data_IF_684163869286
#
_entry.id   IF_684163869286
#
_cell.length_a   1.000
_cell.length_b   1.000
_cell.length_c   1.000
_cell.angle_alpha   90.00
_cell.angle_beta   90.00
_cell.angle_gamma   90.00
#
_symmetry.space_group_name_H-M   'P 1'
#
loop_
_entity.id
_entity.type
_entity.pdbx_description
1 polymer ?
#
# COMPACT_ATOMS: atom_id res chain seq x y z
N UNK A 1 -43.47 -18.50 46.37
CA UNK A 1 -43.12 -18.12 44.88
C UNK A 1 -41.77 -17.31 44.49
N UNK A 2 -41.12 -18.29 43.77
CA UNK A 2 -40.18 -17.26 43.20
C UNK A 2 -40.15 -16.80 42.07
N UNK A 3 -39.92 -16.03 41.38
CA UNK A 3 -40.51 -14.74 40.47
C UNK A 3 -39.33 -15.31 39.27
N UNK A 4 -39.46 -16.24 38.12
CA UNK A 4 -38.45 -16.50 37.31
C UNK A 4 -38.56 -15.00 36.03
N UNK A 5 -38.06 -14.23 36.15
CA UNK A 5 -38.33 -13.33 35.33
C UNK A 5 -37.48 -14.08 34.12
N UNK A 6 -37.77 -14.27 33.14
CA UNK A 6 -37.34 -15.15 31.63
C UNK A 6 -36.24 -13.44 31.47
N UNK A 7 -35.25 -13.39 31.20
CA UNK A 7 -34.40 -12.56 30.59
C UNK A 7 -34.62 -13.01 29.09
N UNK A 8 -35.15 -12.14 28.49
CA UNK A 8 -35.40 -11.94 27.39
C UNK A 8 -34.52 -11.59 26.33
N UNK A 9 -33.18 -12.05 26.22
CA UNK A 9 -31.80 -11.60 25.42
C UNK A 9 -32.11 -11.48 24.23
N UNK A 10 -32.60 -10.12 23.62
CA UNK A 10 -32.18 -9.38 22.56
C UNK A 10 -31.28 -10.34 21.44
N UNK A 11 -31.98 -10.75 20.53
CA UNK A 11 -30.65 -11.39 20.08
C UNK A 11 -29.39 -10.26 18.78
N UNK A 12 -28.53 -10.49 19.44
CA UNK A 12 -27.19 -9.34 19.23
C UNK A 12 -27.32 -9.27 17.55
N UNK A 13 -27.48 -8.86 16.51
CA UNK A 13 -27.33 -9.09 14.97
C UNK A 13 -26.12 -8.88 14.60
N UNK A 14 -26.28 -10.50 13.88
CA UNK A 14 -24.75 -10.86 13.49
C UNK A 14 -24.22 -10.20 12.25
N UNK A 15 -23.13 -9.55 13.35
CA UNK A 15 -21.76 -8.85 12.24
C UNK A 15 -21.34 -9.80 10.83
N UNK A 16 -21.73 -10.36 10.04
CA UNK A 16 -21.12 -10.60 8.80
C UNK A 16 -20.21 -10.26 7.95
N UNK A 17 -18.92 -10.68 8.23
CA UNK A 17 -17.36 -10.50 7.88
C UNK A 17 -17.29 -11.06 6.50
N UNK A 18 -17.05 -10.04 5.46
CA UNK A 18 -17.07 -10.67 4.21
C UNK A 18 -15.42 -10.52 4.08
N UNK A 19 -14.36 -11.05 4.43
CA UNK A 19 -13.05 -10.94 3.56
C UNK A 19 -12.96 -11.54 2.23
N UNK A 20 -12.01 -10.75 1.78
CA UNK A 20 -11.38 -11.12 0.12
C UNK A 20 -10.10 -11.96 0.20
N UNK A 21 -9.16 -11.31 1.68
CA UNK A 21 -7.98 -11.69 1.70
C UNK A 21 -6.64 -10.60 1.67
N UNK A 22 -7.80 -9.58 1.74
CA UNK A 22 -6.96 -8.52 1.19
C UNK A 22 -5.78 -7.66 2.33
N UNK A 23 -4.87 -7.85 2.62
CA UNK A 23 -3.95 -7.17 3.29
C UNK A 23 -3.34 -5.99 3.03
N UNK A 24 -3.04 -4.78 3.89
CA UNK A 24 -2.15 -4.03 3.61
C UNK A 24 -1.56 -3.91 4.69
N UNK A 25 0.14 -3.65 4.29
CA UNK A 25 1.32 -3.77 5.15
C UNK A 25 1.42 -2.39 4.91
N UNK A 26 2.03 -1.65 6.33
CA UNK A 26 2.17 -0.13 5.92
C UNK A 26 3.48 0.17 6.48
N UNK A 27 4.39 0.36 5.78
CA UNK A 27 6.06 0.35 6.15
C UNK A 27 6.89 1.88 5.98
N UNK A 28 7.67 2.42 6.42
CA UNK A 28 9.01 3.28 5.88
C UNK A 28 10.07 2.75 5.17
N UNK A 29 10.08 1.46 5.38
CA UNK A 29 11.21 0.87 4.57
C UNK A 29 10.85 -0.44 4.22
N UNK A 30 12.02 -1.07 3.54
CA UNK A 30 11.97 -2.34 2.94
C UNK A 30 12.14 -4.11 4.28
N UNK A 31 12.23 -3.49 5.59
CA UNK A 31 12.33 -4.15 6.86
C UNK A 31 11.22 -4.99 6.72
N UNK A 32 10.53 -4.61 6.50
CA UNK A 32 9.04 -5.63 6.28
C UNK A 32 8.81 -6.28 5.12
N UNK A 33 9.60 -6.24 4.27
CA UNK A 33 9.35 -7.15 3.21
C UNK A 33 9.22 -8.50 3.04
N UNK A 34 9.83 -8.88 4.04
CA UNK A 34 10.21 -10.64 4.64
C UNK A 34 9.06 -10.75 5.27
N UNK A 35 8.67 -10.08 6.02
CA UNK A 35 7.04 -10.80 6.85
C UNK A 35 6.06 -10.45 5.67
N UNK A 36 5.68 -9.38 4.86
CA UNK A 36 4.78 -9.14 3.54
C UNK A 36 4.86 -10.42 2.95
N UNK A 37 6.07 -10.61 2.33
CA UNK A 37 6.15 -12.09 1.19
C UNK A 37 5.40 -13.32 1.81
N UNK A 38 5.97 -13.78 3.55
CA UNK A 38 5.38 -14.63 4.01
C UNK A 38 3.89 -14.95 4.52
N UNK A 39 3.09 -13.72 4.66
CA UNK A 39 1.59 -13.65 4.45
C UNK A 39 1.03 -13.75 2.82
N UNK A 40 2.16 -13.08 2.03
CA UNK A 40 1.45 -13.08 0.35
C UNK A 40 1.43 -14.84 0.41
N UNK A 41 2.10 -15.91 0.62
CA UNK A 41 2.23 -17.12 0.47
C UNK A 41 0.09 -17.34 0.33
N UNK A 42 -0.57 -16.97 1.21
CA UNK A 42 -1.87 -17.27 1.22
C UNK A 42 -2.94 -15.92 1.66
N UNK A 43 -2.26 -14.89 1.02
CA UNK A 43 -3.09 -13.82 1.20
C UNK A 43 -2.74 -12.84 0.01
N UNK A 44 -3.86 -11.66 -0.20
CA UNK A 44 -3.06 -10.80 -0.95
C UNK A 44 -2.89 -9.68 -0.29
N UNK A 45 -1.32 -9.55 -0.50
CA UNK A 45 -0.60 -8.44 0.47
C UNK A 45 -0.11 -7.22 -0.60
N UNK A 46 -0.27 -6.59 0.22
CA UNK A 46 -0.02 -4.46 -0.54
C UNK A 46 0.84 -4.58 0.13
N UNK A 47 2.04 -4.17 -0.08
CA UNK A 47 3.41 -3.92 0.95
C UNK A 47 2.89 -2.34 0.66
N UNK A 48 2.49 -1.48 1.35
CA UNK A 48 2.72 0.27 0.97
C UNK A 48 3.97 0.98 1.64
N UNK A 49 4.43 0.99 1.12
CA UNK A 49 6.09 2.11 1.36
C UNK A 49 6.24 3.61 0.86
N UNK A 50 6.29 3.79 2.02
CA UNK A 50 6.50 5.65 2.01
C UNK A 50 7.61 6.13 1.02
N UNK A 51 8.34 5.24 1.00
CA UNK A 51 9.73 5.63 0.62
C UNK A 51 10.40 4.53 -0.19
N UNK A 52 10.17 4.34 -1.43
CA UNK A 52 10.79 3.13 -2.38
C UNK A 52 11.97 2.96 -3.26
N UNK A 53 12.69 4.07 -2.56
CA UNK A 53 13.88 4.41 -3.65
C UNK A 53 15.22 3.32 -2.90
N UNK A 54 15.18 3.00 -1.69
CA UNK A 54 15.65 1.84 -1.22
C UNK A 54 14.94 0.61 -1.27
N UNK A 55 13.82 0.20 -1.88
CA UNK A 55 13.70 -1.42 -1.79
C UNK A 55 14.18 -1.80 -2.96
N UNK A 56 14.58 -3.05 -2.22
CA UNK A 56 14.62 -4.11 -3.61
C UNK A 56 13.39 -4.86 -3.96
N UNK A 57 13.00 -5.07 -4.63
CA UNK A 57 12.21 -5.38 -5.05
C UNK A 57 12.14 -7.22 -5.02
N UNK A 58 11.08 -7.60 -5.13
CA UNK A 58 10.82 -9.18 -4.98
C UNK A 58 11.08 -9.74 -7.05
N UNK A 59 12.06 -10.48 -6.93
CA UNK A 59 12.38 -11.33 -8.29
C UNK A 59 10.56 -11.86 -8.60
N UNK A 60 9.84 -12.50 -7.90
CA UNK A 60 8.30 -12.81 -8.38
C UNK A 60 7.51 -11.73 -7.56
N UNK A 61 6.38 -11.65 -7.84
CA UNK A 61 5.18 -11.04 -8.43
C UNK A 61 3.97 -11.60 -7.46
N UNK A 62 4.18 -12.25 -6.51
CA UNK A 62 3.00 -12.91 -5.45
C UNK A 62 3.23 -11.96 -4.09
N UNK A 63 3.81 -10.54 -4.28
CA UNK A 63 3.53 -9.27 -3.72
C UNK A 63 3.62 -8.31 -4.24
N UNK A 64 2.68 -6.90 -3.93
CA UNK A 64 2.63 -5.93 -4.54
C UNK A 64 3.73 -5.19 -3.68
N UNK A 65 4.54 -4.01 -4.08
CA UNK A 65 5.24 -2.89 -3.26
C UNK A 65 4.69 -2.20 -4.21
N UNK A 66 4.17 -1.10 -2.91
CA UNK A 66 3.57 0.02 -3.77
C UNK A 66 3.86 1.28 -3.27
N UNK A 67 4.50 2.22 -3.81
CA UNK A 67 5.14 3.65 -3.24
C UNK A 67 4.08 4.55 -3.11
N UNK A 68 3.10 4.22 -1.94
CA UNK A 68 1.78 4.99 -1.31
C UNK A 68 2.10 5.50 -0.06
N UNK A 69 1.43 6.71 0.60
CA UNK A 69 1.53 7.29 1.88
C UNK A 69 0.14 6.93 1.92
N UNK A 70 0.30 6.72 3.35
CA UNK A 70 -1.48 6.73 3.43
C UNK A 70 -1.93 7.59 4.61
N UNK A 71 -2.80 8.50 4.38
CA UNK A 71 -3.17 9.87 4.99
C UNK A 71 -4.41 9.76 5.64
N UNK A 72 -5.20 8.65 5.62
CA UNK A 72 -6.38 8.57 6.58
C UNK A 72 -6.40 6.95 6.18
N UNK A 73 -7.02 6.22 7.50
CA UNK A 73 -7.74 4.86 7.73
C UNK A 73 -8.93 5.12 8.10
N UNK A 74 -9.99 4.23 7.83
CA UNK A 74 -11.54 4.22 8.38
C UNK A 74 -11.97 3.00 7.94
N UNK A 75 -13.25 2.93 9.29
CA UNK A 75 -13.45 1.64 8.83
C UNK A 75 -13.18 0.09 10.33
N UNK A 76 -13.44 -1.13 9.79
CA UNK A 76 -12.85 -1.55 11.30
C UNK A 76 -12.32 -2.92 10.41
N UNK A 77 -12.21 -4.24 11.06
CA UNK A 77 -11.73 -5.19 10.69
C UNK A 77 -12.62 -6.03 9.74
N UNK A 78 -11.84 -6.34 8.83
CA UNK A 78 -12.52 -7.17 7.43
C UNK A 78 -13.61 -5.66 6.77
N UNK A 79 -13.15 -4.62 6.51
CA UNK A 79 -13.62 -3.15 6.17
C UNK A 79 -12.88 -1.77 6.38
N UNK A 80 -11.70 -2.37 6.04
CA UNK A 80 -10.81 -1.04 6.04
C UNK A 80 -10.84 0.03 4.70
N UNK A 81 -10.70 0.99 4.66
CA UNK A 81 -10.92 2.03 3.59
C UNK A 81 -8.99 2.60 3.78
N UNK A 82 -8.61 2.79 3.23
CA UNK A 82 -7.24 4.07 2.85
C UNK A 82 -6.96 4.04 2.32
N UNK A 83 -7.09 5.75 2.66
CA UNK A 83 -7.03 6.77 1.46
C UNK A 83 -5.52 7.03 1.32
N UNK A 84 -5.03 6.82 0.04
CA UNK A 84 -3.51 7.00 -0.30
C UNK A 84 -3.37 7.75 -1.26
N UNK A 85 -1.57 8.52 -1.28
CA UNK A 85 -0.83 8.90 -1.91
C UNK A 85 0.12 8.55 -2.65
N UNK A 86 -0.06 8.68 -3.91
CA UNK A 86 1.32 8.54 -4.66
C UNK A 86 2.50 9.05 -4.26
N UNK A 87 3.49 8.50 -3.90
CA UNK A 87 4.97 9.17 -3.33
C UNK A 87 6.17 9.21 -4.72
N UNK A 88 6.06 8.16 -5.61
CA UNK A 88 6.15 8.18 -6.46
C UNK A 88 5.99 8.28 -7.69
N UNK A 89 6.29 8.74 -9.31
CA UNK A 89 5.64 8.82 -10.54
C UNK A 89 5.28 7.38 -10.62
N UNK A 90 6.59 6.37 -10.60
CA UNK A 90 6.11 5.30 -11.16
C UNK A 90 5.00 4.23 -10.47
N UNK A 91 3.74 4.29 -11.41
CA UNK A 91 3.20 3.05 -10.75
C UNK A 91 3.58 1.55 -10.92
N UNK A 92 3.99 1.28 -9.71
CA UNK A 92 4.34 -0.43 -9.38
C UNK A 92 3.34 -1.69 -9.83
N UNK A 93 2.07 -1.19 -10.20
CA UNK A 93 1.08 -2.41 -10.46
C UNK A 93 0.87 -2.57 -12.07
N UNK A 94 1.34 -1.14 -12.92
CA UNK A 94 1.50 -0.83 -13.99
C UNK A 94 2.92 -1.54 -14.93
N UNK A 95 3.83 -1.41 -14.10
CA UNK A 95 5.41 -1.39 -13.77
C UNK A 95 6.04 -3.07 -14.25
N UNK A 96 6.10 -3.19 -15.64
CA UNK A 96 6.84 -4.63 -16.14
C UNK A 96 7.95 -4.60 -15.68
N UNK A 97 9.12 -3.75 -15.02
CA UNK A 97 10.06 -3.63 -14.60
C UNK A 97 11.04 -4.32 -15.65
N UNK A 98 10.72 -3.34 -17.15
CA UNK A 98 11.60 -4.19 -18.27
C UNK A 98 13.08 -3.39 -17.97
N UNK A 99 13.30 -2.11 -17.08
CA UNK A 99 14.33 -1.00 -17.19
C UNK A 99 14.69 -0.56 -18.26
N UNK A 100 13.62 -0.61 -19.46
CA UNK A 100 13.64 0.41 -20.12
C UNK A 100 13.83 2.24 -19.82
N UNK A 101 13.09 2.47 -18.56
CA UNK A 101 13.50 3.69 -18.29
C UNK A 101 14.49 3.84 -17.32
N UNK A 102 15.27 2.94 -16.60
CA UNK A 102 16.32 3.15 -16.28
C UNK A 102 17.48 3.84 -17.23
N UNK A 103 17.50 2.69 -18.27
CA UNK A 103 18.64 2.69 -19.34
C UNK A 103 18.54 4.31 -20.28
N UNK A 104 17.26 4.71 -20.33
CA UNK A 104 16.95 6.21 -20.99
C UNK A 104 17.25 7.20 -20.18
N UNK A 105 17.13 7.22 -18.59
CA UNK A 105 17.26 8.22 -17.93
C UNK A 105 18.69 8.72 -18.00
N UNK A 106 18.95 10.11 -18.12
CA UNK A 106 20.21 10.74 -18.16
C UNK A 106 20.76 10.66 -17.07
N UNK A 107 19.91 11.24 -15.61
CA UNK A 107 20.92 11.27 -14.85
C UNK A 107 20.87 10.47 -13.85
N UNK A 108 20.25 8.94 -14.85
CA UNK A 108 20.48 8.05 -13.62
C UNK A 108 19.48 7.87 -12.44
N UNK A 109 18.47 8.89 -12.14
CA UNK A 109 17.44 8.89 -11.01
C UNK A 109 17.12 7.60 -11.05
N UNK A 110 16.87 6.75 -11.74
CA UNK A 110 16.08 5.86 -11.16
C UNK A 110 16.75 4.52 -11.16
N UNK A 111 16.07 3.53 -9.87
CA UNK A 111 16.97 2.93 -9.16
C UNK A 111 16.42 1.76 -9.93
N UNK A 112 17.52 0.31 -10.24
CA UNK A 112 17.43 -1.18 -10.96
C UNK A 112 16.70 -1.87 -9.89
N UNK A 113 16.85 -1.70 -8.59
CA UNK A 113 16.36 -2.75 -7.36
C UNK A 113 14.89 -2.38 -7.29
N UNK A 114 14.53 -0.82 -7.11
CA UNK A 114 13.26 -0.26 -6.75
C UNK A 114 12.35 0.25 -7.75
N UNK A 115 13.05 0.41 -8.80
CA UNK A 115 11.98 1.28 -10.19
C UNK A 115 11.39 2.29 -9.68
N UNK A 116 12.36 2.93 -8.18
CA UNK A 116 11.80 4.09 -7.96
C UNK A 116 12.16 5.05 -8.59
N UNK A 117 11.91 6.48 -8.88
CA UNK A 117 12.37 8.02 -9.18
C UNK A 117 12.61 8.57 -8.05
N UNK A 118 14.74 8.74 -8.36
CA UNK A 118 14.76 9.95 -7.16
C UNK A 118 14.59 11.55 -7.30
N UNK A 119 13.45 11.48 -7.00
CA UNK A 119 13.54 12.75 -7.11
C UNK A 119 13.92 14.12 -7.04
N UNK A 120 15.02 14.07 -5.96
CA UNK A 120 15.79 14.91 -5.78
C UNK A 120 17.28 15.20 -6.55
N UNK A 121 17.43 13.89 -7.31
CA UNK A 121 18.62 13.98 -8.44
C UNK A 121 17.05 13.80 -10.15
N UNK A 122 16.63 14.15 -10.41
CA UNK A 122 15.74 14.20 -11.31
C UNK A 122 15.39 15.21 -12.16
N UNK A 123 15.76 14.97 -13.44
CA UNK A 123 15.81 16.57 -14.01
C UNK A 123 14.72 16.46 -14.83
N UNK A 124 13.56 16.08 -14.47
CA UNK A 124 12.25 15.71 -15.21
C UNK A 124 11.84 16.15 -16.89
N UNK A 125 13.64 15.38 -17.61
CA UNK A 125 13.52 15.43 -19.08
C UNK A 125 12.27 14.71 -19.99
N UNK A 126 11.58 13.55 -18.95
CA UNK A 126 10.31 12.74 -19.64
C UNK A 126 11.44 11.94 -20.51
N UNK A 127 12.84 11.40 -20.47
CA UNK A 127 13.10 10.38 -21.00
C UNK A 127 12.43 9.17 -20.89
N UNK A 128 12.01 9.08 -19.43
CA UNK A 128 11.66 7.69 -18.68
C UNK A 128 10.14 7.81 -19.26
N UNK A 129 9.39 8.46 -19.81
CA UNK A 129 8.06 8.42 -19.80
C UNK A 129 8.38 7.86 -20.84
N UNK A 130 8.67 8.33 -21.93
CA UNK A 130 8.76 8.08 -23.80
C UNK A 130 9.48 6.22 -23.66
N UNK A 131 10.45 5.87 -22.76
CA UNK A 131 11.06 4.77 -22.92
C UNK A 131 9.75 3.85 -22.08
N UNK A 132 9.25 4.03 -21.32
CA UNK A 132 8.16 3.26 -21.09
C UNK A 132 6.89 2.80 -22.03
N UNK A 133 6.86 3.99 -23.08
CA UNK A 133 6.02 3.73 -23.89
C UNK A 133 4.81 3.07 -24.05
N UNK A 134 4.15 2.36 -24.07
CA UNK A 134 2.38 2.02 -24.09
C UNK A 134 1.80 1.26 -22.61
N UNK A 135 2.83 0.73 -21.90
CA UNK A 135 3.04 0.58 -20.72
C UNK A 135 2.18 1.97 -19.78
N UNK A 136 2.38 3.22 -19.99
CA UNK A 136 2.37 4.40 -19.17
C UNK A 136 2.85 3.78 -17.62
N UNK A 137 3.59 2.90 -17.51
CA UNK A 137 3.56 3.21 -16.04
C UNK A 137 4.11 4.26 -14.77
N UNK A 138 4.76 5.44 -15.55
CA UNK A 138 5.32 6.51 -15.71
C UNK A 138 4.09 7.75 -15.62
N UNK A 139 3.80 8.84 -14.53
CA UNK A 139 3.17 9.43 -14.63
C UNK A 139 3.33 10.81 -13.01
N UNK A 140 4.15 11.66 -13.59
CA UNK A 140 4.46 12.88 -12.69
C UNK A 140 3.16 13.63 -12.66
N UNK A 141 1.99 13.91 -13.49
CA UNK A 141 0.78 14.44 -13.13
C UNK A 141 0.05 13.29 -11.73
N UNK A 142 0.08 12.50 -11.67
CA UNK A 142 -0.72 11.64 -11.18
C UNK A 142 -0.06 11.56 -9.50
N UNK A 143 1.31 11.99 -9.24
CA UNK A 143 1.40 12.44 -7.85
C UNK A 143 0.48 13.35 -6.89
N UNK A 144 0.63 12.91 -6.06
CA UNK A 144 -0.17 13.48 -4.86
C UNK A 144 -2.07 12.94 -5.15
N UNK A 145 -2.30 12.24 -6.19
CA UNK A 145 -3.66 12.16 -6.46
C UNK A 145 -4.05 11.31 -4.91
N UNK A 146 -5.34 11.79 -4.71
CA UNK A 146 -5.67 10.37 -3.19
C UNK A 146 -6.80 9.67 -4.25
N UNK A 147 -6.13 8.24 -3.90
CA UNK A 147 -7.37 7.50 -4.32
C UNK A 147 -7.56 6.22 -2.89
N UNK A 148 -8.95 5.88 -3.16
CA UNK A 148 -9.45 5.09 -1.58
C UNK A 148 -9.06 3.66 -1.97
N UNK A 149 -8.84 2.87 -1.13
CA UNK A 149 -8.08 1.24 -1.20
C UNK A 149 -8.79 0.53 -0.29
N UNK A 150 -9.27 -0.50 -0.46
CA UNK A 150 -9.83 -1.01 0.10
C UNK A 150 -9.59 -2.91 1.04
N UNK A 151 -9.47 -2.97 2.18
CA UNK A 151 -8.71 -4.17 2.64
C UNK A 151 -9.43 -4.69 3.90
N UNK A 152 -9.11 -5.99 4.42
CA UNK A 152 -9.62 -6.93 5.38
C UNK A 152 -8.97 -6.28 6.37
N UNK A 153 -7.42 -5.98 6.41
CA UNK A 153 -6.31 -5.83 8.07
C UNK A 153 -6.10 -4.81 6.78
N UNK A 154 -5.35 -3.81 7.98
CA UNK A 154 -3.87 -3.32 7.65
C UNK A 154 -3.27 -3.75 9.21
N UNK A 155 -2.28 -3.93 8.76
CA UNK A 155 -0.77 -3.74 9.36
C UNK A 155 0.37 -2.45 9.81
N UNK A 156 -0.29 -1.71 10.28
CA UNK A 156 1.01 -0.55 10.45
C UNK A 156 2.79 -0.75 11.33
N UNK A 157 3.30 -1.09 10.41
CA UNK A 157 4.88 -1.20 11.14
C UNK A 157 5.53 0.01 10.67
N UNK A 158 5.07 1.35 11.07
CA UNK A 158 5.26 2.33 10.94
C UNK A 158 5.81 3.18 12.40
N UNK A 159 6.54 3.75 12.64
CA UNK A 159 7.25 4.05 13.92
C UNK A 159 7.61 5.87 14.03
N UNK A 160 7.01 6.82 14.36
CA UNK A 160 5.80 6.23 15.52
C UNK A 160 4.63 5.84 14.37
N UNK A 161 3.81 4.91 14.99
CA UNK A 161 2.45 4.38 13.66
C UNK A 161 1.75 4.98 13.26
N UNK A 162 1.07 5.11 11.90
CA UNK A 162 0.82 6.05 11.55
C UNK A 162 -1.18 6.96 12.28
N UNK A 163 -0.89 5.58 12.91
CA UNK A 163 -2.35 6.11 13.90
C UNK A 163 -2.40 6.87 15.38
N UNK A 164 -1.23 6.89 15.53
CA UNK A 164 -0.58 7.16 17.12
C UNK A 164 -1.21 8.48 17.43
N UNK A 165 -1.24 9.37 16.98
CA UNK A 165 -1.90 10.61 17.03
C UNK A 165 -3.72 10.42 17.01
N UNK A 166 -4.09 9.84 16.31
CA UNK A 166 -5.25 10.02 15.98
C UNK A 166 -6.23 9.13 17.16
N UNK A 167 -6.62 10.22 18.31
CA UNK A 167 -7.76 9.63 19.15
C UNK A 167 -9.06 8.88 18.51
N UNK A 168 -8.96 8.74 17.51
CA UNK A 168 -10.53 8.07 16.61
C UNK A 168 -10.55 6.44 17.57
N UNK A 169 -11.48 6.27 18.94
CA UNK A 169 -12.13 4.88 18.70
C UNK A 169 -11.56 4.04 17.78
N UNK A 170 -10.71 3.23 17.93
CA UNK A 170 -11.00 1.92 17.12
C UNK A 170 -12.36 0.95 17.65
N UNK A 171 -13.20 0.82 17.23
CA UNK A 171 -14.77 1.10 17.31
C UNK A 171 -14.51 -0.97 17.76
N UNK A 172 -14.34 -1.52 18.88
CA UNK A 172 -14.68 -2.78 18.87
C UNK A 172 -15.97 -2.76 19.03
#
# INVERSE_FOLDING_TARGET
>A
AAYETEFQVEPVPAVLFKSQGRIAVVSQTDKQLHHAQTLANNLTVDLLVVDASGVVLPAKRDLNVLALAVDSAEGYLGSFTLNTRKTNPVDMEMCTRCGACVDACPTKSISKDSFAIDLGSCDQSGACIKACGEFKAISFSDMNLVSAREYDMVIDCTMPGLFADRQAPLGY
#
